data_IF_276532533078
#
_entry.id   IF_276532533078
#
_cell.length_a   1.000
_cell.length_b   1.000
_cell.length_c   1.000
_cell.angle_alpha   90.00
_cell.angle_beta   90.00
_cell.angle_gamma   90.00
#
_symmetry.space_group_name_H-M   'P 1'
#
loop_
_entity.id
_entity.type
_entity.pdbx_description
1 polymer ?
#
# COMPACT_ATOMS: atom_id res chain seq x y z
N UNK A 1 2.09 30.22 22.58
CA UNK A 1 1.01 30.37 21.41
C UNK A 1 1.33 28.87 20.54
N UNK A 2 0.19 27.77 21.29
CA UNK A 2 0.40 26.74 20.79
C UNK A 2 -0.44 26.67 19.24
N UNK A 3 0.85 26.47 18.57
CA UNK A 3 -0.72 26.53 16.83
C UNK A 3 -1.04 24.89 17.17
N UNK A 4 -2.39 24.73 17.73
CA UNK A 4 -2.81 23.04 17.00
C UNK A 4 -3.16 23.16 15.62
N UNK A 5 -2.55 21.97 15.32
CA UNK A 5 -2.64 21.15 13.99
C UNK A 5 -3.75 20.11 14.16
N UNK A 6 -4.99 20.73 14.12
CA UNK A 6 -6.31 20.34 14.21
C UNK A 6 -5.99 19.77 12.94
N UNK A 7 -6.39 18.08 12.85
CA UNK A 7 -6.91 17.53 11.91
C UNK A 7 -7.96 17.96 11.50
N UNK A 8 -8.85 17.93 10.15
CA UNK A 8 -9.92 18.02 10.00
C UNK A 8 -10.96 16.78 10.49
N UNK A 9 -12.11 17.42 11.32
CA UNK A 9 -12.99 16.61 11.47
C UNK A 9 -13.93 15.87 10.39
N UNK A 10 -13.07 14.91 10.17
CA UNK A 10 -13.39 13.53 9.87
C UNK A 10 -15.20 12.54 9.45
N UNK A 11 -15.91 13.76 9.33
CA UNK A 11 -17.15 12.67 9.25
C UNK A 11 -17.10 12.93 7.26
N UNK A 12 -16.30 13.48 6.48
CA UNK A 12 -16.69 12.93 5.37
C UNK A 12 -15.79 12.09 4.55
N UNK A 13 -14.34 11.52 5.53
CA UNK A 13 -13.09 10.28 5.27
C UNK A 13 -13.92 8.79 4.35
N UNK A 14 -15.10 8.85 5.03
CA UNK A 14 -15.67 7.26 4.97
C UNK A 14 -16.53 7.44 3.51
N UNK A 15 -15.99 7.57 2.48
CA UNK A 15 -17.42 6.96 1.45
C UNK A 15 -16.34 5.79 0.40
N UNK A 16 -17.06 5.22 0.02
CA UNK A 16 -16.56 3.70 -0.47
C UNK A 16 -15.74 4.14 -1.79
N UNK A 17 -14.57 3.38 -1.32
CA UNK A 17 -13.13 3.59 -2.55
C UNK A 17 -13.17 3.35 -4.14
N UNK A 18 -14.11 1.86 -3.88
CA UNK A 18 -14.73 1.30 -5.26
C UNK A 18 -15.75 1.99 -6.51
N UNK A 19 -16.84 2.87 -5.92
CA UNK A 19 -17.04 3.85 -6.55
C UNK A 19 -16.34 5.15 -7.36
N UNK A 20 -15.12 4.79 -6.47
CA UNK A 20 -14.42 6.66 -7.15
C UNK A 20 -13.43 6.33 -8.00
N UNK A 21 -12.73 5.35 -8.44
CA UNK A 21 -11.62 4.78 -9.11
C UNK A 21 -12.49 5.31 -10.27
N UNK A 22 -13.92 5.51 -10.78
CA UNK A 22 -14.57 6.12 -11.79
C UNK A 22 -14.47 7.28 -12.35
N UNK A 23 -14.04 8.56 -11.31
CA UNK A 23 -13.54 9.46 -11.45
C UNK A 23 -12.28 10.38 -11.27
N UNK A 24 -11.11 9.83 -11.24
CA UNK A 24 -9.43 10.26 -10.89
C UNK A 24 -9.19 9.88 -11.97
N UNK A 25 -9.11 11.64 -12.99
CA UNK A 25 -8.57 12.05 -13.70
C UNK A 25 -7.46 12.32 -13.65
N UNK A 26 -6.14 10.91 -13.71
CA UNK A 26 -4.48 11.53 -13.05
C UNK A 26 -4.19 12.09 -13.44
N UNK A 27 -3.35 13.26 -13.08
CA UNK A 27 -2.20 14.11 -13.74
C UNK A 27 -1.21 13.01 -13.85
N UNK A 28 -0.90 13.60 -15.38
CA UNK A 28 0.34 12.85 -15.68
C UNK A 28 1.55 13.38 -15.23
N UNK A 29 2.89 12.81 -14.94
CA UNK A 29 4.16 13.49 -15.16
C UNK A 29 4.90 12.26 -13.94
N UNK A 30 4.70 11.25 -14.85
CA UNK A 30 5.90 10.13 -14.18
C UNK A 30 6.82 10.50 -15.24
N UNK A 31 8.16 10.60 -14.93
CA UNK A 31 9.65 10.82 -15.82
C UNK A 31 10.21 9.33 -15.69
N UNK A 32 9.70 7.89 -16.65
CA UNK A 32 10.26 6.73 -16.47
C UNK A 32 11.24 7.17 -17.40
N UNK A 33 12.58 6.15 -16.50
CA UNK A 33 13.83 5.77 -16.92
C UNK A 33 13.41 4.61 -17.97
N UNK A 34 13.46 4.32 -19.17
CA UNK A 34 12.87 2.92 -19.72
C UNK A 34 14.31 1.87 -18.86
N UNK A 35 13.71 0.67 -18.68
CA UNK A 35 14.39 -0.45 -18.36
C UNK A 35 14.63 -1.30 -19.53
N UNK A 36 15.83 -1.58 -20.15
CA UNK A 36 15.51 -2.41 -21.78
C UNK A 36 15.24 -3.90 -21.18
N UNK A 37 14.26 -4.07 -21.81
CA UNK A 37 14.39 -5.74 -21.80
C UNK A 37 12.96 -6.48 -20.36
N UNK A 38 12.19 -6.17 -20.76
CA UNK A 38 10.75 -7.15 -20.11
C UNK A 38 10.97 -8.17 -20.95
N UNK A 39 10.88 -8.94 -20.53
CA UNK A 39 10.37 -10.78 -20.84
C UNK A 39 9.38 -10.96 -21.25
N UNK A 40 8.41 -10.20 -20.67
CA UNK A 40 6.83 -10.59 -20.61
C UNK A 40 5.89 -9.92 -21.39
N UNK A 41 5.70 -10.75 -22.08
CA UNK A 41 4.54 -10.01 -22.87
C UNK A 41 3.37 -9.66 -22.03
N UNK A 42 2.43 -8.69 -22.19
CA UNK A 42 1.63 -7.99 -21.20
C UNK A 42 0.08 -8.96 -20.84
N UNK A 43 -0.16 -9.78 -21.59
CA UNK A 43 -0.99 -10.96 -21.42
C UNK A 43 -0.77 -11.90 -20.31
N UNK A 44 0.86 -12.29 -20.21
CA UNK A 44 1.16 -12.53 -18.43
C UNK A 44 1.63 -11.87 -17.71
N UNK A 45 1.57 -10.29 -17.85
CA UNK A 45 1.50 -9.57 -16.49
C UNK A 45 0.48 -9.71 -16.15
N UNK A 46 -0.73 -9.04 -17.26
CA UNK A 46 -2.16 -9.50 -16.53
C UNK A 46 -2.42 -10.59 -15.76
N UNK A 47 -2.14 -11.68 -16.38
CA UNK A 47 -2.11 -12.87 -15.38
C UNK A 47 -1.47 -12.81 -14.10
N UNK A 48 -0.83 -12.48 -14.21
CA UNK A 48 0.17 -12.25 -12.92
C UNK A 48 -0.49 -11.15 -11.83
N UNK A 49 -1.06 -10.33 -12.14
CA UNK A 49 -1.46 -9.48 -11.48
C UNK A 49 -2.74 -9.96 -11.21
N UNK A 50 -3.42 -10.60 -11.87
CA UNK A 50 -5.24 -11.26 -11.60
C UNK A 50 -4.50 -12.32 -10.71
N UNK A 51 -4.11 -12.73 -10.27
CA UNK A 51 -3.76 -14.27 -9.84
C UNK A 51 -3.52 -14.85 -8.88
N UNK A 52 -3.19 -13.74 -7.74
CA UNK A 52 -3.02 -13.64 -5.98
C UNK A 52 -2.53 -12.74 -5.42
N UNK A 53 -2.88 -12.36 -4.09
CA UNK A 53 -1.80 -11.28 -3.29
C UNK A 53 -0.74 -11.24 -3.88
N UNK A 54 -0.78 -9.79 -4.17
CA UNK A 54 0.85 -9.51 -4.94
C UNK A 54 1.29 -8.36 -4.14
N UNK A 55 2.88 -8.32 -4.32
CA UNK A 55 3.46 -6.96 -3.92
C UNK A 55 4.38 -6.91 -5.51
N UNK A 56 4.00 -5.36 -5.42
CA UNK A 56 4.66 -4.67 -6.27
C UNK A 56 6.00 -3.66 -5.61
N UNK A 57 7.64 -4.48 -6.21
CA UNK A 57 8.41 -3.60 -5.49
C UNK A 57 8.98 -2.79 -6.33
N UNK A 58 9.30 -1.27 -5.87
CA UNK A 58 9.78 -0.29 -6.57
C UNK A 58 11.61 -0.72 -7.58
N UNK A 59 11.53 -0.46 -8.55
CA UNK A 59 13.57 -0.62 -8.47
C UNK A 59 13.99 0.20 -7.74
N UNK A 60 15.59 0.34 -7.92
CA UNK A 60 16.00 1.51 -7.53
C UNK A 60 16.22 2.43 -8.22
N UNK A 61 15.68 2.20 -9.70
CA UNK A 61 15.78 3.68 -10.66
C UNK A 61 14.70 4.45 -10.29
N UNK A 62 13.64 3.80 -9.50
CA UNK A 62 12.15 4.44 -9.41
C UNK A 62 12.56 5.57 -8.66
N UNK A 63 12.71 6.90 -9.54
CA UNK A 63 13.07 8.14 -8.23
C UNK A 63 11.82 8.48 -7.63
N UNK A 64 10.72 7.99 -8.14
CA UNK A 64 9.41 8.86 -7.84
C UNK A 64 9.73 8.66 -6.13
N UNK A 65 9.89 10.19 -5.04
CA UNK A 65 9.60 9.94 -3.81
C UNK A 65 8.75 9.21 -3.18
N UNK A 66 7.70 9.16 -3.92
CA UNK A 66 6.41 8.94 -3.24
C UNK A 66 6.35 7.19 -3.05
N UNK A 67 7.34 6.67 -4.40
CA UNK A 67 7.53 5.17 -4.49
C UNK A 67 9.23 4.66 -4.45
N UNK A 68 9.63 5.38 -3.74
CA UNK A 68 11.43 5.05 -3.89
C UNK A 68 11.37 4.18 -2.74
N UNK A 69 11.80 2.82 -2.95
CA UNK A 69 12.25 1.69 -1.94
C UNK A 69 10.87 1.53 -1.55
N UNK A 70 10.03 1.58 -1.92
CA UNK A 70 8.45 1.21 -1.33
C UNK A 70 8.17 -0.31 -2.05
N UNK A 71 7.46 -1.08 -1.21
CA UNK A 71 6.83 -2.52 -1.32
C UNK A 71 5.62 -1.81 -1.06
N UNK A 72 4.54 -2.23 -2.36
CA UNK A 72 3.00 -2.18 -2.57
C UNK A 72 2.36 -3.16 -2.03
N UNK A 73 1.43 -3.38 -1.39
CA UNK A 73 0.52 -4.70 -2.07
C UNK A 73 -0.81 -4.37 -2.56
N UNK A 74 -0.81 -5.06 -3.85
CA UNK A 74 -1.85 -4.80 -4.67
C UNK A 74 -3.29 -5.21 -4.18
N UNK A 75 -4.09 -4.60 -3.90
CA UNK A 75 -5.47 -5.10 -3.38
C UNK A 75 -6.82 -5.49 -4.53
N UNK A 76 -6.37 -4.40 -5.15
CA UNK A 76 -7.20 -4.69 -6.66
C UNK A 76 -6.56 -4.38 -7.91
N UNK A 77 -7.24 -5.42 -8.90
CA UNK A 77 -6.64 -4.95 -10.20
C UNK A 77 -7.49 -4.94 -11.27
N UNK A 78 -8.26 -4.60 -11.94
CA UNK A 78 -9.36 -4.59 -13.11
C UNK A 78 -8.77 -4.00 -14.37
N UNK A 79 -8.96 -4.18 -15.57
CA UNK A 79 -8.98 -3.64 -16.46
C UNK A 79 -9.47 -1.98 -16.57
N UNK A 80 -10.47 -1.56 -15.35
CA UNK A 80 -10.74 -0.42 -14.91
C UNK A 80 -9.65 0.71 -14.18
N UNK A 81 -8.79 -0.41 -13.39
CA UNK A 81 -7.59 0.45 -13.00
C UNK A 81 -6.84 -0.58 -12.09
N UNK A 82 -6.40 -0.12 -10.91
CA UNK A 82 -5.57 -1.05 -9.59
C UNK A 82 -5.28 0.27 -8.68
N UNK A 83 -5.23 -0.69 -7.42
CA UNK A 83 -5.03 -0.30 -6.05
C UNK A 83 -4.12 -0.92 -5.12
N UNK A 84 -3.06 -0.30 -4.36
CA UNK A 84 -2.30 -0.68 -3.94
C UNK A 84 -2.49 -0.04 -2.38
N UNK A 85 -1.81 -0.70 -1.43
CA UNK A 85 -1.30 0.31 -0.25
C UNK A 85 0.29 -0.43 -0.16
N UNK A 86 0.92 0.64 -0.11
CA UNK A 86 2.49 1.38 0.62
C UNK A 86 2.84 0.55 1.72
N UNK A 87 3.24 -0.36 2.19
CA UNK A 87 3.23 -1.40 3.37
C UNK A 87 4.31 -1.01 4.23
N UNK A 88 5.55 -0.41 3.82
CA UNK A 88 6.64 -0.16 4.29
C UNK A 88 7.00 1.19 4.80
N UNK A 89 6.02 2.70 4.79
CA UNK A 89 6.30 3.83 5.28
C UNK A 89 5.78 4.38 6.58
N UNK A 90 6.50 3.85 7.54
CA UNK A 90 5.58 4.38 8.65
C UNK A 90 5.82 6.18 8.31
N UNK A 91 5.16 6.64 9.72
CA UNK A 91 4.90 8.40 9.89
C UNK A 91 4.93 8.71 11.25
N UNK A 92 5.18 9.46 11.34
CA UNK A 92 5.52 10.29 12.89
C UNK A 92 3.78 10.43 13.27
N UNK A 93 3.26 9.52 13.67
CA UNK A 93 1.79 9.46 13.88
C UNK A 93 1.52 8.36 14.60
N UNK A 94 0.97 7.75 15.88
CA UNK A 94 0.94 6.71 16.90
C UNK A 94 -0.85 6.14 16.17
N UNK A 95 -0.63 4.82 16.27
CA UNK A 95 -2.38 4.76 16.30
C UNK A 95 -3.30 5.23 17.35
N UNK A 96 -2.75 5.12 18.73
CA UNK A 96 -3.22 5.49 19.89
C UNK A 96 -3.51 7.04 19.45
N UNK A 97 -2.63 8.07 19.21
CA UNK A 97 -2.85 9.37 18.83
C UNK A 97 -4.38 9.94 17.85
N UNK A 98 -4.27 8.91 16.86
CA UNK A 98 -5.18 8.78 15.55
C UNK A 98 -6.70 8.44 16.15
N UNK A 99 -6.85 7.18 16.73
CA UNK A 99 -8.08 6.98 17.71
C UNK A 99 -8.38 7.89 18.50
N UNK A 100 -7.46 8.39 19.32
CA UNK A 100 -7.84 9.63 20.22
C UNK A 100 -8.44 11.00 19.44
N UNK A 101 -8.08 10.97 18.34
CA UNK A 101 -8.26 11.94 17.39
C UNK A 101 -10.03 11.81 16.62
N UNK A 102 -10.43 10.17 16.91
CA UNK A 102 -11.79 10.07 16.17
C UNK A 102 -12.56 9.25 17.89
N UNK A 103 -12.42 10.57 18.59
CA UNK A 103 -13.20 9.70 19.94
C UNK A 103 -12.90 8.64 20.36
N UNK A 104 -11.86 7.44 20.24
CA UNK A 104 -11.82 6.07 20.29
C UNK A 104 -10.44 5.95 21.12
N UNK A 105 -10.59 4.67 21.84
CA UNK A 105 -9.36 4.41 22.66
C UNK A 105 -8.63 2.83 21.67
N UNK A 106 -7.87 2.99 22.08
CA UNK A 106 -7.27 1.48 21.69
C UNK A 106 -6.86 0.66 22.09
N UNK A 107 -7.34 -0.30 22.31
CA UNK A 107 -6.93 -1.45 23.77
C UNK A 107 -5.64 -2.38 23.29
N UNK A 108 -4.98 -2.06 22.53
CA UNK A 108 -3.94 -2.64 21.83
C UNK A 108 -2.17 -1.87 22.10
N UNK A 109 -1.61 -2.19 21.73
CA UNK A 109 -0.10 -0.80 21.79
C UNK A 109 -0.44 0.12 20.83
N UNK A 110 -0.97 1.19 22.09
CA UNK A 110 -1.23 2.66 21.36
C UNK A 110 0.03 3.08 20.29
N UNK A 111 0.88 2.72 20.73
CA UNK A 111 2.27 3.19 20.44
C UNK A 111 2.83 2.71 18.88
N UNK A 112 2.22 2.05 18.83
CA UNK A 112 2.11 1.25 16.82
C UNK A 112 2.22 2.55 16.07
N UNK A 113 3.34 2.83 15.00
CA UNK A 113 3.77 3.80 14.19
C UNK A 113 2.46 3.23 13.04
N UNK A 114 1.05 4.48 12.28
CA UNK A 114 0.68 4.85 11.10
C UNK A 114 1.57 4.59 10.24
N UNK A 115 1.60 4.57 8.69
CA UNK A 115 1.53 3.73 7.81
C UNK A 115 1.09 4.99 6.45
N UNK A 116 2.24 5.15 5.47
CA UNK A 116 1.54 6.30 4.47
C UNK A 116 0.81 5.05 3.42
N UNK A 117 -0.21 5.21 3.31
CA UNK A 117 -0.75 3.63 2.25
C UNK A 117 -0.28 4.29 0.49
N UNK A 118 0.04 5.52 0.41
CA UNK A 118 0.22 6.30 -0.63
C UNK A 118 -0.39 7.35 -1.00
N UNK A 119 -0.13 8.71 -2.29
CA UNK A 119 -0.55 9.33 -2.65
C UNK A 119 -1.58 9.95 -2.66
N UNK A 120 -2.49 9.15 -3.09
CA UNK A 120 -3.89 9.31 -3.21
C UNK A 120 -4.84 9.75 -1.67
N UNK A 121 -5.53 10.70 -1.52
CA UNK A 121 -6.41 10.79 -0.47
C UNK A 121 -6.00 10.36 0.31
N UNK A 122 -4.70 11.08 1.24
CA UNK A 122 -3.70 11.08 1.98
C UNK A 122 -4.71 11.15 3.38
N UNK A 123 -5.79 11.85 3.64
CA UNK A 123 -6.74 12.15 4.82
C UNK A 123 -7.42 10.43 5.14
N UNK A 124 -7.57 9.85 4.24
CA UNK A 124 -8.29 8.34 4.06
C UNK A 124 -7.55 7.69 4.88
N UNK A 125 -8.46 6.36 5.96
CA UNK A 125 -7.55 5.42 6.28
C UNK A 125 -8.43 4.05 5.93
N UNK A 126 -6.92 2.91 6.10
CA UNK A 126 -7.15 2.10 5.40
C UNK A 126 -6.54 1.04 6.49
N UNK A 127 -7.33 -0.12 7.33
CA UNK A 127 -7.14 -1.01 8.37
C UNK A 127 -6.79 -2.44 7.49
N UNK A 128 -5.32 -2.58 7.59
CA UNK A 128 -5.37 -3.70 6.88
C UNK A 128 -5.09 -4.99 8.58
N UNK A 129 -5.82 -5.78 8.92
CA UNK A 129 -5.70 -6.75 10.23
C UNK A 129 -6.29 -8.08 9.62
N UNK A 130 -5.52 -9.21 10.61
CA UNK A 130 -5.82 -10.61 10.50
C UNK A 130 -7.26 -10.85 11.33
N UNK A 131 -8.52 -11.35 10.30
CA UNK A 131 -10.03 -11.29 11.11
C UNK A 131 -10.47 -12.10 10.27
N UNK A 132 -11.19 -13.60 11.41
CA UNK A 132 -12.16 -13.97 10.79
C UNK A 132 -13.43 -13.55 10.70
N UNK A 133 -13.82 -12.17 10.86
CA UNK A 133 -15.00 -11.76 10.97
C UNK A 133 -15.56 -10.90 9.83
N UNK A 134 -16.28 -10.51 9.12
CA UNK A 134 -16.76 -9.69 8.01
C UNK A 134 -17.15 -8.21 8.55
N UNK A 135 -16.89 -7.24 8.70
CA UNK A 135 -17.40 -6.05 9.23
C UNK A 135 -17.93 -5.57 7.92
N UNK A 136 -18.17 -4.00 8.21
CA UNK A 136 -18.90 -3.10 7.06
C UNK A 136 -17.81 -2.63 6.00
N UNK A 137 -18.03 -2.44 4.89
CA UNK A 137 -16.68 -2.14 4.12
C UNK A 137 -15.35 -2.58 4.45
N UNK A 138 -15.34 -4.26 4.66
CA UNK A 138 -14.04 -4.99 4.50
C UNK A 138 -14.27 -5.77 3.39
N UNK A 139 -13.28 -6.21 2.65
CA UNK A 139 -12.60 -6.79 2.08
C UNK A 139 -11.63 -7.88 2.25
N UNK A 140 -11.62 -8.99 1.58
CA UNK A 140 -10.57 -10.11 1.77
C UNK A 140 -9.34 -9.38 0.86
N UNK A 141 -8.22 -9.63 1.58
CA UNK A 141 -7.19 -9.47 0.46
C UNK A 141 -6.13 -11.16 0.49
N UNK A 142 -5.81 -11.25 1.44
CA UNK A 142 -5.55 -12.92 1.27
C UNK A 142 -5.65 -13.52 2.61
N UNK A 143 -5.75 -15.13 2.43
CA UNK A 143 -6.13 -15.86 3.32
C UNK A 143 -7.13 -15.40 4.48
N UNK A 144 -7.30 -14.87 5.73
CA UNK A 144 -7.72 -14.70 6.63
C UNK A 144 -7.41 -12.56 6.89
N UNK A 145 -6.46 -12.32 6.13
CA UNK A 145 -6.22 -10.61 5.76
C UNK A 145 -6.84 -10.22 5.28
N UNK A 146 -7.47 -9.20 5.45
CA UNK A 146 -8.71 -8.04 5.28
C UNK A 146 -8.30 -6.64 5.35
N UNK A 147 -8.52 -5.85 4.68
CA UNK A 147 -9.17 -4.64 4.06
C UNK A 147 -10.10 -3.88 4.44
N UNK A 148 -10.09 -2.82 5.76
CA UNK A 148 -11.22 -2.47 6.00
C UNK A 148 -11.05 -0.65 5.86
N UNK A 149 -12.18 0.05 5.21
CA UNK A 149 -12.07 1.20 4.98
C UNK A 149 -13.12 1.81 5.52
N UNK A 150 -13.65 1.42 6.80
CA UNK A 150 -14.67 2.33 7.72
C UNK A 150 -14.42 2.59 8.88
N UNK A 151 -15.39 3.54 9.39
CA UNK A 151 -15.12 4.39 10.92
C UNK A 151 -15.84 3.23 11.87
N UNK A 152 -16.82 2.67 10.96
CA UNK A 152 -17.41 1.34 12.05
C UNK A 152 -16.72 0.04 12.19
N UNK A 153 -16.04 -0.36 11.06
CA UNK A 153 -15.31 -1.45 11.32
C UNK A 153 -13.77 -0.69 11.90
N UNK A 154 -13.14 0.22 12.06
CA UNK A 154 -12.54 0.85 12.62
C UNK A 154 -12.75 0.50 14.40
N UNK A 155 -13.78 0.96 14.94
CA UNK A 155 -14.54 1.09 16.19
C UNK A 155 -14.37 -0.45 17.14
N UNK A 156 -14.76 -1.31 15.76
CA UNK A 156 -14.52 -2.77 16.41
C UNK A 156 -12.94 -3.00 16.84
N UNK A 157 -12.35 -2.90 15.46
CA UNK A 157 -11.22 -3.66 15.65
C UNK A 157 -10.35 -2.59 16.73
N UNK A 158 -10.51 -1.38 17.38
CA UNK A 158 -9.93 -1.38 18.65
C UNK A 158 -10.18 -1.16 19.86
N UNK A 159 -11.68 -2.18 19.51
CA UNK A 159 -12.28 -2.87 20.91
C UNK A 159 -11.41 -3.94 21.73
N UNK A 160 -10.96 -4.67 20.32
CA UNK A 160 -10.74 -6.41 20.50
C UNK A 160 -9.50 -6.11 19.22
N UNK A 161 -8.29 -5.28 19.49
CA UNK A 161 -6.99 -5.29 18.00
C UNK A 161 -6.91 -7.12 17.80
N UNK A 162 -6.98 -7.56 16.51
CA UNK A 162 -6.16 -8.86 16.91
C UNK A 162 -5.08 -8.40 16.77
N UNK A 163 -3.88 -9.64 16.56
CA UNK A 163 -2.33 -9.50 16.37
C UNK A 163 -1.67 -9.18 15.48
N UNK A 164 -1.94 -9.46 14.48
CA UNK A 164 -2.09 -8.61 13.22
C UNK A 164 -2.46 -7.41 12.52
N UNK A 165 -2.57 -6.07 13.13
CA UNK A 165 -3.54 -4.62 12.47
C UNK A 165 -2.45 -3.74 12.29
N UNK A 166 -2.38 -3.39 11.08
CA UNK A 166 -2.08 -1.93 10.75
C UNK A 166 -2.60 -0.74 10.10
N UNK A 167 -2.76 0.38 10.13
CA UNK A 167 -3.18 1.69 10.00
C UNK A 167 -2.70 1.85 8.66
N UNK A 168 -3.09 2.32 7.61
CA UNK A 168 -2.83 3.22 6.53
C UNK A 168 -3.21 4.47 6.26
N UNK A 169 -2.85 5.87 5.54
CA UNK A 169 -3.31 6.73 4.81
C UNK A 169 -2.94 6.89 4.04
N UNK A 170 -4.07 7.29 2.99
CA UNK A 170 -3.82 7.32 1.13
C UNK A 170 -3.42 5.58 0.50
N UNK A 171 -3.80 5.75 -0.55
CA UNK A 171 -3.47 4.72 -1.23
C UNK A 171 -2.10 5.04 -2.50
N UNK A 172 -2.09 4.01 -3.42
CA UNK A 172 -1.63 3.82 -4.60
C UNK A 172 -2.82 3.31 -5.61
N UNK A 173 -3.02 4.23 -6.58
CA UNK A 173 -3.55 4.09 -7.65
C UNK A 173 -3.20 4.05 -8.66
N UNK A 174 -3.57 3.37 -9.95
CA UNK A 174 -2.88 3.37 -11.32
C UNK A 174 -4.29 3.35 -12.24
N UNK A 175 -4.62 4.19 -13.38
CA UNK A 175 -5.63 4.09 -13.90
C UNK A 175 -5.40 2.29 -15.28
N UNK A 176 -6.64 2.97 -16.28
CA UNK A 176 -6.73 1.89 -16.84
C UNK A 176 -4.90 1.72 -17.82
N UNK A 177 -4.72 0.15 -17.71
CA UNK A 177 -3.32 -0.46 -18.34
C UNK A 177 -2.26 0.18 -17.53
N UNK A 178 -2.04 1.09 -16.75
CA UNK A 178 -1.24 2.07 -16.68
C UNK A 178 -0.12 1.27 -15.31
N UNK A 179 -0.35 0.32 -14.78
CA UNK A 179 0.45 -0.44 -13.87
C UNK A 179 0.50 -1.64 -14.68
N UNK A 180 0.16 -2.38 -15.67
CA UNK A 180 0.54 -3.13 -17.14
C UNK A 180 1.62 -2.72 -17.67
N UNK A 181 2.02 -1.78 -17.98
CA UNK A 181 2.77 -0.81 -18.77
C UNK A 181 4.05 -0.28 -17.79
N UNK A 182 3.65 -0.04 -16.49
CA UNK A 182 5.21 0.51 -15.56
C UNK A 182 5.50 -1.32 -15.12
N UNK A 183 4.73 -2.27 -15.16
CA UNK A 183 5.35 -3.60 -14.97
C UNK A 183 5.93 -3.77 -16.06
N UNK A 184 5.58 -3.46 -17.31
CA UNK A 184 6.48 -3.55 -18.86
C UNK A 184 7.55 -3.17 -19.20
N UNK A 185 7.68 -2.01 -18.27
CA UNK A 185 8.88 -1.25 -18.35
C UNK A 185 9.87 -1.36 -17.06
N UNK A 186 9.44 -2.24 -16.45
CA UNK A 186 10.49 -2.85 -15.09
C UNK A 186 10.29 -1.30 -14.51
N UNK A 187 9.51 -0.56 -13.83
CA UNK A 187 9.52 0.36 -12.38
C UNK A 187 8.96 -0.78 -11.41
N UNK A 188 8.86 -1.65 -11.65
CA UNK A 188 8.39 -2.44 -10.90
C UNK A 188 8.77 -4.55 -10.84
N UNK A 189 9.10 -4.59 -9.67
CA UNK A 189 9.13 -5.82 -9.42
C UNK A 189 8.23 -6.68 -9.26
N UNK A 190 7.47 -7.12 -9.95
CA UNK A 190 6.26 -8.65 -9.18
C UNK A 190 6.68 -9.92 -8.33
N UNK A 191 6.24 -9.76 -6.79
CA UNK A 191 6.35 -11.01 -6.38
C UNK A 191 4.94 -11.59 -5.06
N UNK A 192 4.87 -12.43 -5.33
CA UNK A 192 3.69 -13.31 -4.06
C UNK A 192 4.35 -12.40 -2.86
N UNK A 193 2.41 -11.55 -2.08
CA UNK A 193 2.36 -10.83 -1.18
C UNK A 193 3.28 -11.69 -0.06
N UNK A 194 3.50 -11.52 1.19
CA UNK A 194 4.39 -12.20 2.48
C UNK A 194 4.06 -11.29 3.55
N UNK A 195 2.90 -12.28 4.67
CA UNK A 195 2.12 -11.89 5.35
C UNK A 195 3.36 -11.11 7.10
N UNK A 196 4.25 -12.02 6.66
CA UNK A 196 5.64 -11.34 7.54
C UNK A 196 6.18 -10.49 7.42
N UNK A 197 6.56 -10.29 5.76
CA UNK A 197 7.14 -8.72 5.51
C UNK A 197 5.83 -7.54 5.85
N UNK A 198 4.99 -7.66 5.76
CA UNK A 198 3.61 -6.99 6.05
C UNK A 198 3.62 -6.74 7.89
N UNK A 199 3.60 -7.88 8.74
CA UNK A 199 3.16 -7.35 9.57
C UNK A 199 4.65 -7.48 10.58
N UNK A 200 5.52 -8.31 10.38
CA UNK A 200 6.71 -9.23 11.80
C UNK A 200 8.10 -8.20 11.15
N UNK A 201 8.18 -7.28 10.02
CA UNK A 201 9.63 -7.14 9.64
C UNK A 201 9.49 -5.40 9.71
N UNK A 202 10.89 -5.44 9.93
CA UNK A 202 10.57 -3.47 10.38
C UNK A 202 10.60 -2.91 8.84
N UNK A 203 9.73 -1.41 9.17
CA UNK A 203 9.61 -1.63 8.03
C UNK A 203 10.30 -0.42 7.05
N UNK A 204 11.83 -0.25 7.14
CA UNK A 204 12.79 -0.21 6.32
C UNK A 204 13.44 -1.24 6.10
N UNK A 205 13.38 -2.27 6.29
CA UNK A 205 14.31 -3.35 6.18
C UNK A 205 13.05 -4.14 4.97
N UNK A 206 12.16 -4.58 4.86
CA UNK A 206 10.71 -5.01 3.85
C UNK A 206 11.25 -4.69 2.63
N UNK A 207 11.79 -3.64 2.03
CA UNK A 207 12.20 -3.63 0.61
C UNK A 207 13.35 -4.30 0.00
N UNK A 208 14.14 -4.38 1.01
CA UNK A 208 15.42 -5.29 0.94
C UNK A 208 15.59 -7.17 1.15
N UNK A 209 14.26 -7.07 1.95
CA UNK A 209 13.74 -8.05 2.33
C UNK A 209 13.00 -9.16 1.18
N UNK A 210 12.54 -8.21 0.54
CA UNK A 210 11.37 -8.47 -0.43
C UNK A 210 12.15 -8.71 -1.71
N UNK A 211 12.98 -7.91 -2.11
CA UNK A 211 14.40 -8.06 -3.00
C UNK A 211 15.18 -9.61 -3.02
N UNK A 212 15.49 -9.76 -1.70
CA UNK A 212 16.26 -10.75 -1.30
C UNK A 212 14.88 -12.59 -1.09
N UNK A 213 14.06 -12.50 -1.33
CA UNK A 213 13.61 -13.62 -1.55
C UNK A 213 12.59 -13.68 -3.05
N UNK A 214 13.09 -12.90 -3.88
CA UNK A 214 13.35 -13.23 -5.03
C UNK A 214 14.71 -13.58 -5.65
N UNK A 215 15.30 -13.76 -4.32
CA UNK A 215 17.04 -13.91 -4.89
C UNK A 215 17.77 -12.73 -5.85
N UNK A 216 17.19 -11.34 -5.70
CA UNK A 216 17.84 -10.43 -6.00
C UNK A 216 18.88 -9.74 -4.77
N UNK A 217 19.91 -9.49 -5.16
CA UNK A 217 20.67 -8.33 -4.35
C UNK A 217 20.48 -7.25 -5.07
N UNK A 218 20.03 -6.04 -3.87
CA UNK A 218 19.43 -4.49 -4.09
C UNK A 218 21.00 -3.65 -4.54
N UNK A 219 22.16 -4.30 -4.45
CA UNK A 219 22.93 -3.59 -4.86
C UNK A 219 23.55 -4.03 -6.50
N UNK A 220 23.26 -5.05 -6.87
CA UNK A 220 23.40 -5.55 -8.01
C UNK A 220 22.31 -4.66 -9.16
N UNK A 221 21.38 -4.17 -8.75
CA UNK A 221 20.23 -3.93 -9.48
C UNK A 221 20.65 -1.55 -9.57
N UNK A 222 21.15 -1.77 -8.36
CA UNK A 222 21.64 -0.35 -8.31
C UNK A 222 22.95 0.36 -8.91
N UNK A 223 23.65 -1.09 -9.53
CA UNK A 223 24.69 -1.24 -10.63
C UNK A 223 24.31 -1.52 -12.04
N UNK A 224 23.54 -2.40 -12.68
CA UNK A 224 23.22 -2.78 -13.79
C UNK A 224 22.40 -1.19 -14.52
N UNK A 225 22.40 -0.15 -14.01
CA UNK A 225 21.55 1.02 -14.15
C UNK A 225 22.90 1.97 -14.63
N UNK A 226 24.39 1.73 -14.84
CA UNK A 226 25.49 2.41 -14.82
C UNK A 226 26.11 2.18 -16.37
N UNK A 227 25.48 1.32 -17.48
CA UNK A 227 25.92 1.01 -18.04
C UNK A 227 25.25 1.93 -19.35
N UNK A 228 25.64 3.36 -19.77
CA UNK A 228 25.81 3.93 -21.13
C UNK A 228 25.94 4.95 -20.69
#
# INVERSE_FOLDING_TARGET
KSDSNKFPIISEIWLNPLSFLKKAAFSRSFCLVPFPGSRYPNFMIERILLGAPTFLIAVPQLVDPNFFRSVVLLVEHSDEGSMGIVVNRPIELEIGEFCASQDMTFNGDATQPIFQGGPVQTDRAFILHESEQEGPETETVMGNIRLSYSLESLSMLVEEPPEHLKVFLGYAGWGEGQLAEEVTTGAWLVAPADVQLIFQSNPDDVWELALHQMGIDPLQLMHSGSVH
#
